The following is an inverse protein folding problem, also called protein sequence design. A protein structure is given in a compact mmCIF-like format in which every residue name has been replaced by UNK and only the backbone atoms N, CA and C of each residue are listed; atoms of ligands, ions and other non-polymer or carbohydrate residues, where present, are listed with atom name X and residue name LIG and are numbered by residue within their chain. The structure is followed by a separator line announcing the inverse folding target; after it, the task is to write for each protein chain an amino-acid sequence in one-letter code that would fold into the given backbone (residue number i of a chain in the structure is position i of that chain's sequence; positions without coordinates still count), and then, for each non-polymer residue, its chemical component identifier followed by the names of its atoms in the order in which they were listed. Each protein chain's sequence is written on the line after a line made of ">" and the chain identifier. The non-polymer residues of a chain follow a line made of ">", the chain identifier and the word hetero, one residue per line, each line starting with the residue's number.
data_IF_306524895294
#
_entry.id   IF_306524895294
#
_cell.length_a   1.000
_cell.length_b   1.000
_cell.length_c   1.000
_cell.angle_alpha   90.00
_cell.angle_beta   90.00
_cell.angle_gamma   90.00
#
_symmetry.space_group_name_H-M   'P 1'
#
loop_
_entity.id
_entity.type
_entity.pdbx_description
1 polymer ?
#
# COMPACT_ATOMS: atom_id res chain seq x y z
N UNK A 1 -4.75 -1.43 -13.53
CA UNK A 1 -3.68 -1.34 -12.46
C UNK A 1 -4.35 -1.09 -11.20
N UNK A 2 -3.37 -1.73 -10.30
CA UNK A 2 -4.30 -2.03 -8.90
C UNK A 2 -3.40 -1.61 -8.00
N UNK A 3 -4.35 -0.91 -6.95
CA UNK A 3 -3.33 -0.12 -5.76
C UNK A 3 -2.91 -1.01 -4.09
N UNK A 4 -2.59 -1.16 -3.36
CA UNK A 4 -2.45 -1.48 -2.31
C UNK A 4 -1.89 -0.30 -1.30
N UNK A 5 -2.58 -0.19 -0.23
CA UNK A 5 -1.91 1.15 0.95
C UNK A 5 -0.75 0.41 2.18
N UNK A 6 0.07 1.14 1.95
CA UNK A 6 1.10 0.93 3.31
C UNK A 6 0.92 1.93 4.68
N UNK A 7 0.94 1.68 5.96
CA UNK A 7 0.88 2.40 6.87
C UNK A 7 2.82 1.74 7.79
N UNK A 8 3.05 3.35 8.47
CA UNK A 8 4.52 3.27 9.07
C UNK A 8 4.18 3.30 10.73
N UNK A 9 4.74 2.29 11.23
CA UNK A 9 4.14 1.96 12.09
C UNK A 9 5.74 2.37 13.26
N UNK A 10 5.61 3.10 14.61
CA UNK A 10 6.31 3.93 15.65
C UNK A 10 7.72 3.13 15.31
N UNK A 11 8.28 2.57 14.27
CA UNK A 11 9.41 1.74 14.76
C UNK A 11 10.27 2.48 13.39
N UNK A 12 9.38 3.08 12.15
CA UNK A 12 9.35 2.80 10.73
C UNK A 12 9.41 1.81 10.04
N UNK A 13 8.75 1.07 10.93
CA UNK A 13 8.54 -0.07 9.75
C UNK A 13 7.07 0.12 8.66
N UNK A 14 7.38 -0.09 7.30
CA UNK A 14 5.76 0.01 7.07
C UNK A 14 5.48 -1.56 6.07
N UNK A 15 4.27 -1.25 6.73
CA UNK A 15 3.21 -2.64 6.60
C UNK A 15 1.97 -2.58 5.79
N UNK A 16 1.90 -3.64 5.30
CA UNK A 16 0.99 -3.92 4.24
C UNK A 16 -1.02 -3.71 5.01
N UNK A 17 -1.70 -2.45 5.04
CA UNK A 17 -2.99 -2.97 4.97
C UNK A 17 -3.52 -4.40 4.68
N UNK A 18 -4.56 -4.91 5.63
CA UNK A 18 -5.24 -5.69 5.48
C UNK A 18 -6.88 -5.72 6.09
N UNK A 19 -7.57 -6.53 5.29
CA UNK A 19 -9.06 -6.43 5.57
C UNK A 19 -8.85 -7.70 6.83
N UNK A 20 -10.59 -7.80 6.88
CA UNK A 20 -10.77 -8.80 8.07
C UNK A 20 -10.58 -10.08 7.70
N UNK A 21 -10.18 -10.37 7.02
CA UNK A 21 -9.83 -11.34 6.39
C UNK A 21 -8.45 -12.06 6.12
N UNK A 22 -7.69 -10.88 6.49
CA UNK A 22 -6.21 -11.18 6.64
C UNK A 22 -5.69 -10.67 5.21
N UNK A 23 -6.11 -10.48 4.63
CA UNK A 23 -5.83 -10.51 3.14
C UNK A 23 -5.45 -8.90 3.01
N UNK A 24 -4.06 -8.64 2.11
CA UNK A 24 -3.83 -7.42 1.66
C UNK A 24 -5.43 -6.68 1.16
N UNK A 25 -5.25 -5.57 1.50
CA UNK A 25 -6.60 -4.73 0.78
C UNK A 25 -5.79 -4.17 -0.76
N UNK A 26 -7.03 -4.46 -1.76
CA UNK A 26 -6.43 -4.06 -3.01
C UNK A 26 -7.56 -3.07 -3.87
N UNK A 27 -7.02 -2.34 -4.38
CA UNK A 27 -8.22 -1.24 -4.77
C UNK A 27 -8.13 -1.22 -6.19
N UNK A 28 -8.71 -0.93 -7.21
CA UNK A 28 -8.55 -0.50 -8.64
C UNK A 28 -8.02 0.74 -8.89
N UNK A 29 -8.46 1.56 -7.99
CA UNK A 29 -8.51 2.60 -8.43
C UNK A 29 -7.28 3.73 -7.11
N UNK A 30 -6.28 4.73 -7.57
CA UNK A 30 -5.68 4.91 -6.11
C UNK A 30 -6.53 6.12 -5.25
N UNK A 31 -7.43 6.47 -6.30
CA UNK A 31 -8.64 7.75 -5.56
C UNK A 31 -9.02 7.01 -4.47
N UNK A 32 -9.58 5.29 -4.55
CA UNK A 32 -9.99 4.61 -3.69
C UNK A 32 -9.27 3.87 -3.05
N UNK A 33 -8.02 4.07 -2.98
CA UNK A 33 -6.96 3.70 -1.91
C UNK A 33 -7.01 5.05 -1.12
N UNK A 34 -6.61 5.73 -1.69
CA UNK A 34 -6.51 7.04 -0.65
C UNK A 34 -7.60 7.36 0.30
N UNK A 35 -8.61 7.43 -0.53
CA UNK A 35 -9.97 7.35 0.46
C UNK A 35 -10.08 6.56 1.52
N UNK A 36 -9.65 4.93 1.43
CA UNK A 36 -9.34 4.01 2.13
C UNK A 36 -8.58 4.53 3.34
N UNK A 37 -7.55 5.14 2.86
CA UNK A 37 -6.18 5.21 4.24
C UNK A 37 -6.67 6.31 4.82
N UNK A 38 -7.34 7.78 4.43
CA UNK A 38 -8.46 8.69 5.00
C UNK A 38 -9.27 8.20 6.33
N UNK A 39 -9.95 7.13 5.28
CA UNK A 39 -11.17 6.60 6.76
C UNK A 39 -10.32 5.49 7.59
N UNK A 40 -9.51 4.99 7.30
CA UNK A 40 -9.40 3.55 8.29
C UNK A 40 -7.80 4.20 9.29
N UNK A 41 -7.61 5.24 9.06
CA UNK A 41 -5.89 5.84 9.59
C UNK A 41 -6.21 7.53 9.15
N UNK A 42 -7.43 8.06 9.64
CA UNK A 42 -7.64 9.42 9.59
C UNK A 42 -6.18 10.62 10.36
N UNK A 43 -5.69 9.59 11.50
CA UNK A 43 -4.74 10.71 12.61
C UNK A 43 -3.51 10.40 11.75
N UNK A 44 -3.18 9.22 10.97
CA UNK A 44 -2.11 9.13 10.51
C UNK A 44 -1.85 10.52 9.33
N UNK A 45 -3.09 10.09 8.60
CA UNK A 45 -2.75 11.54 7.43
C UNK A 45 -3.17 12.62 7.67
N UNK A 46 -3.96 12.81 8.97
CA UNK A 46 -4.23 14.00 9.43
C UNK A 46 -2.31 14.80 10.03
N UNK A 47 -1.50 13.63 10.44
CA UNK A 47 -0.30 14.24 11.03
C UNK A 47 0.82 14.34 9.79
N UNK A 48 0.37 13.88 8.64
CA UNK A 48 0.93 14.46 7.68
C UNK A 48 1.92 15.65 7.90
N UNK A 49 0.31 16.49 8.04
CA UNK A 49 0.32 17.52 7.86
C UNK A 49 1.21 18.54 9.14
N UNK A 50 1.14 18.33 10.02
CA UNK A 50 1.55 18.76 11.19
C UNK A 50 2.79 18.04 11.32
N UNK A 51 3.55 17.07 11.85
CA UNK A 51 4.41 16.57 12.14
C UNK A 51 5.40 16.65 10.87
N UNK A 52 5.18 16.68 10.13
CA UNK A 52 5.96 16.71 8.15
C UNK A 52 6.40 15.19 8.31
N UNK A 53 6.42 14.43 8.75
CA UNK A 53 6.69 13.03 8.25
C UNK A 53 5.63 12.39 7.71
N UNK A 54 5.96 11.55 6.66
CA UNK A 54 4.37 10.99 5.75
C UNK A 54 4.90 9.25 6.42
N UNK A 55 3.57 9.39 6.73
CA UNK A 55 3.47 7.71 7.44
C UNK A 55 2.30 6.52 7.02
N UNK A 56 1.79 7.13 5.66
CA UNK A 56 0.98 6.22 5.06
C UNK A 56 1.48 6.45 3.29
N UNK A 57 1.23 5.53 2.61
CA UNK A 57 1.09 5.59 1.26
C UNK A 57 0.48 4.28 -0.11
N UNK A 58 0.13 5.09 -1.00
CA UNK A 58 -0.44 3.95 -1.96
C UNK A 58 0.83 3.58 -2.64
N UNK A 59 0.70 2.65 -2.76
CA UNK A 59 1.45 1.39 -3.46
C UNK A 59 1.08 1.01 -5.03
N UNK A 60 1.41 1.28 -6.14
CA UNK A 60 1.19 0.79 -7.76
C UNK A 60 1.56 -1.18 -7.22
N UNK A 61 0.73 -1.77 -7.47
CA UNK A 61 0.84 -3.13 -8.09
C UNK A 61 1.23 -3.04 -9.10
N UNK A 62 2.42 -3.71 -9.65
CA UNK A 62 2.23 -3.88 -10.66
C UNK A 62 2.71 -5.76 -11.09
N UNK A 63 1.75 -5.73 -12.05
CA UNK A 63 0.97 -7.22 -12.62
C UNK A 63 1.00 -7.33 -14.02
N UNK A 64 2.58 -7.62 -14.45
CA UNK A 64 2.97 -8.71 -14.95
C UNK A 64 3.28 -9.82 -14.80
N UNK A 65 2.95 -10.50 -13.56
CA UNK A 65 3.76 -11.42 -12.57
C UNK A 65 4.28 -12.60 -13.62
N UNK A 66 3.05 -12.72 -14.77
CA UNK A 66 3.39 -14.13 -15.18
C UNK A 66 4.23 -13.50 -16.42
N UNK A 67 4.57 -12.77 -16.59
CA UNK A 67 5.46 -12.48 -17.57
C UNK A 67 6.88 -12.51 -16.84
N UNK A 68 7.13 -12.14 -15.52
CA UNK A 68 8.16 -12.10 -14.91
C UNK A 68 8.42 -13.61 -14.41
N UNK A 69 7.74 -14.52 -14.33
CA UNK A 69 7.62 -15.61 -13.96
C UNK A 69 7.95 -16.37 -14.57
N UNK A 70 7.73 -16.08 -16.21
CA UNK A 70 7.99 -16.80 -17.87
C UNK A 70 9.19 -16.94 -17.47
N UNK A 71 9.97 -15.96 -16.99
CA UNK A 71 11.60 -15.57 -17.23
C UNK A 71 12.86 -16.43 -16.35
N UNK A 72 12.46 -16.72 -15.89
CA UNK A 72 13.19 -17.76 -14.76
C UNK A 72 14.34 -17.40 -14.73
N UNK A 73 14.37 -17.88 -15.30
CA UNK A 73 14.61 -18.21 -14.64
C UNK A 73 16.05 -17.15 -15.12
N UNK A 74 16.03 -17.24 -15.06
CA UNK A 74 16.87 -16.36 -15.48
C UNK A 74 17.83 -16.56 -14.79
N UNK A 75 17.90 -16.97 -15.19
CA UNK A 75 18.59 -17.12 -15.33
C UNK A 75 19.01 -17.46 -14.47
N UNK A 76 19.68 -17.84 -15.28
CA UNK A 76 19.81 -17.57 -15.37
C UNK A 76 20.54 -18.24 -15.01
#
# INVERSE_FOLDING_TARGET
>A
MRYKIEVQDETGIWTDVRGPDGAVLVFNDEGDARAALAEQFPILVQMEKYAGGKRTRVIRIIEDDDHWAARPPRID
#
